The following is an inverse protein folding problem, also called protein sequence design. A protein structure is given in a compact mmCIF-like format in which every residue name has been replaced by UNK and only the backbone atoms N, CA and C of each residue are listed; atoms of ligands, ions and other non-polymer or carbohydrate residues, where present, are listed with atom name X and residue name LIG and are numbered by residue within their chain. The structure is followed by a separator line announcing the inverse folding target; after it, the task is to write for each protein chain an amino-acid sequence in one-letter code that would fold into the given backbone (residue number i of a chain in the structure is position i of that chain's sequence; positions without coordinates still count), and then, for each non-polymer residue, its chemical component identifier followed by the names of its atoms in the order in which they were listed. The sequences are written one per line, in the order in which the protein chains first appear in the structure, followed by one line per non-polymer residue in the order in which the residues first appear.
data_IF_393979757608
#
_entry.id   IF_393979757608
#
_cell.length_a   1.000
_cell.length_b   1.000
_cell.length_c   1.000
_cell.angle_alpha   90.00
_cell.angle_beta   90.00
_cell.angle_gamma   90.00
#
_symmetry.space_group_name_H-M   'P 1'
#
loop_
_entity.id
_entity.type
_entity.pdbx_description
1 polymer ?
#
# COMPACT_ATOMS: atom_id res chain seq x y z
N UNK A 1 -2.97 -21.86 -22.36
CA UNK A 1 -3.69 -22.53 -22.96
C UNK A 1 -2.75 -23.85 -21.86
N UNK A 2 -3.89 -24.79 -21.73
CA UNK A 2 -3.24 -26.07 -20.60
C UNK A 2 -2.92 -27.35 -21.59
N UNK A 3 -1.99 -28.73 -21.19
CA UNK A 3 -1.55 -29.57 -21.71
C UNK A 3 -1.85 -30.41 -20.67
N UNK A 4 -3.33 -31.53 -20.61
CA UNK A 4 -3.80 -32.13 -19.90
C UNK A 4 -3.31 -33.21 -20.28
N UNK A 5 -2.61 -34.11 -18.97
CA UNK A 5 -1.98 -35.13 -18.87
C UNK A 5 -2.87 -36.19 -18.24
N UNK A 6 -3.87 -37.43 -17.97
CA UNK A 6 -4.87 -38.09 -17.69
C UNK A 6 -4.60 -39.33 -17.66
N UNK A 7 -4.03 -40.18 -16.58
CA UNK A 7 -3.56 -41.72 -16.38
C UNK A 7 -5.01 -41.68 -16.22
N UNK A 8 -5.81 -43.53 -17.13
CA UNK A 8 -6.94 -43.88 -17.02
C UNK A 8 -7.01 -44.75 -16.57
N UNK A 9 -7.80 -45.19 -15.67
CA UNK A 9 -7.95 -46.74 -15.20
C UNK A 9 -8.24 -47.34 -15.71
N UNK A 10 -8.27 -49.14 -15.93
CA UNK A 10 -8.73 -50.01 -16.41
C UNK A 10 -10.24 -50.10 -17.21
N UNK A 11 -10.36 -50.35 -18.32
CA UNK A 11 -11.69 -50.51 -18.87
C UNK A 11 -12.84 -49.14 -19.07
N UNK A 12 -11.83 -48.07 -18.91
CA UNK A 12 -12.67 -46.55 -18.85
C UNK A 12 -11.92 -45.67 -20.07
N UNK A 13 -11.22 -46.44 -20.61
CA UNK A 13 -10.43 -45.69 -22.23
C UNK A 13 -11.41 -45.41 -22.61
N UNK A 14 -12.32 -46.53 -23.42
CA UNK A 14 -13.43 -45.87 -24.21
C UNK A 14 -14.11 -44.67 -23.92
N UNK A 15 -14.29 -44.68 -22.80
CA UNK A 15 -16.09 -44.00 -22.20
C UNK A 15 -15.55 -42.35 -22.17
N UNK A 16 -13.81 -42.38 -22.04
CA UNK A 16 -13.34 -41.13 -22.11
C UNK A 16 -12.75 -40.54 -23.20
N UNK A 17 -12.62 -41.61 -23.66
CA UNK A 17 -12.23 -40.83 -25.57
C UNK A 17 -13.48 -40.34 -26.24
N UNK A 18 -14.24 -41.05 -25.76
CA UNK A 18 -15.82 -40.72 -26.79
C UNK A 18 -16.28 -39.20 -26.58
N UNK A 19 -15.82 -39.06 -24.46
CA UNK A 19 -16.55 -38.23 -23.99
C UNK A 19 -15.63 -36.53 -24.78
N UNK A 20 -14.11 -36.89 -25.15
CA UNK A 20 -12.87 -35.89 -25.60
C UNK A 20 -13.48 -35.94 -27.29
N UNK A 21 -13.86 -36.92 -28.19
CA UNK A 21 -14.33 -36.92 -29.45
C UNK A 21 -15.87 -36.20 -29.66
N UNK A 22 -16.79 -36.27 -28.48
CA UNK A 22 -17.72 -35.28 -28.81
C UNK A 22 -17.60 -33.80 -28.53
N UNK A 23 -16.76 -33.82 -27.53
CA UNK A 23 -16.23 -32.34 -27.12
C UNK A 23 -15.46 -31.96 -28.65
N UNK A 24 -15.07 -32.66 -29.89
CA UNK A 24 -13.94 -32.10 -30.30
C UNK A 24 -12.43 -32.05 -30.18
N UNK A 25 -11.88 -32.29 -29.17
CA UNK A 25 -10.55 -32.50 -28.82
C UNK A 25 -9.87 -33.12 -29.13
N UNK A 26 -8.49 -32.47 -29.73
CA UNK A 26 -7.60 -33.38 -30.02
C UNK A 26 -6.42 -34.26 -28.58
N UNK A 27 -6.38 -35.55 -28.78
CA UNK A 27 -5.86 -35.99 -27.71
C UNK A 27 -4.59 -37.25 -28.60
N UNK A 28 -4.16 -37.22 -27.45
CA UNK A 28 -2.70 -38.24 -27.84
C UNK A 28 -2.46 -39.47 -26.36
N UNK A 29 -2.67 -40.69 -27.11
CA UNK A 29 -2.59 -41.80 -25.96
C UNK A 29 -1.53 -42.33 -25.92
N UNK A 30 -1.40 -42.52 -25.28
CA UNK A 30 0.33 -43.49 -24.67
C UNK A 30 0.15 -44.51 -23.85
N UNK A 31 0.55 -46.18 -24.11
CA UNK A 31 0.23 -47.19 -23.38
C UNK A 31 0.66 -47.31 -21.89
N UNK A 32 0.51 -47.54 -20.88
CA UNK A 32 1.02 -47.32 -19.53
C UNK A 32 1.22 -49.08 -19.28
N UNK A 33 2.65 -48.66 -18.77
CA UNK A 33 3.30 -50.22 -18.68
C UNK A 33 4.05 -50.15 -17.16
N UNK A 34 3.65 -49.13 -16.40
CA UNK A 34 3.80 -49.27 -14.90
C UNK A 34 3.12 -50.05 -14.28
N UNK A 35 2.22 -49.53 -13.21
CA UNK A 35 2.09 -50.17 -12.16
C UNK A 35 0.82 -50.96 -11.96
N UNK A 36 0.12 -51.02 -13.34
CA UNK A 36 -0.63 -52.43 -13.56
C UNK A 36 -2.48 -51.75 -13.05
N UNK A 37 -2.31 -50.15 -12.60
CA UNK A 37 -3.58 -49.88 -12.23
C UNK A 37 -4.33 -48.83 -13.77
N UNK A 38 -3.74 -48.49 -14.47
CA UNK A 38 -3.77 -48.05 -15.51
C UNK A 38 -3.50 -48.60 -16.72
N UNK A 39 -4.10 -48.36 -17.50
CA UNK A 39 -4.32 -48.97 -18.91
C UNK A 39 -3.91 -47.82 -20.10
N UNK A 40 -3.85 -47.01 -19.69
CA UNK A 40 -2.92 -45.43 -20.72
C UNK A 40 -3.06 -43.79 -19.98
N UNK A 41 -2.35 -43.62 -20.73
CA UNK A 41 -1.81 -42.15 -20.29
C UNK A 41 -2.81 -41.45 -21.51
N UNK A 42 -3.54 -40.01 -21.53
CA UNK A 42 -4.14 -39.59 -22.68
C UNK A 42 -3.72 -37.95 -22.32
N UNK A 43 -3.18 -37.78 -23.09
CA UNK A 43 -2.80 -36.19 -23.37
C UNK A 43 -3.19 -35.33 -24.30
N UNK A 44 -4.03 -34.17 -23.81
CA UNK A 44 -4.87 -33.67 -24.74
C UNK A 44 -4.99 -31.96 -24.26
N UNK A 45 -4.38 -31.06 -25.89
CA UNK A 45 -4.43 -29.72 -25.18
C UNK A 45 -5.87 -28.61 -25.28
N UNK A 46 -5.99 -27.98 -23.72
CA UNK A 46 -7.03 -27.46 -23.55
C UNK A 46 -6.81 -25.59 -23.40
N UNK A 47 -7.99 -25.12 -24.41
CA UNK A 47 -8.07 -23.46 -23.82
C UNK A 47 -8.07 -23.54 -21.94
N UNK A 48 -7.50 -22.97 -21.17
CA UNK A 48 -7.28 -22.59 -19.63
C UNK A 48 -9.02 -22.81 -19.33
N UNK A 49 -9.52 -22.36 -19.73
CA UNK A 49 -11.29 -21.77 -19.53
C UNK A 49 -11.74 -23.27 -19.98
N UNK A 50 -11.21 -24.33 -20.50
CA UNK A 50 -12.05 -25.84 -20.78
C UNK A 50 -11.75 -26.78 -20.18
N UNK A 51 -10.63 -26.38 -18.97
CA UNK A 51 -9.65 -27.28 -18.20
C UNK A 51 -10.61 -28.06 -17.19
N UNK A 52 -11.54 -26.95 -16.65
CA UNK A 52 -12.65 -27.48 -15.40
C UNK A 52 -13.84 -27.98 -16.14
N UNK A 53 -14.27 -27.24 -17.41
CA UNK A 53 -15.74 -28.29 -17.66
C UNK A 53 -15.57 -29.08 -18.07
N UNK A 54 -14.40 -29.72 -18.84
CA UNK A 54 -14.04 -31.03 -19.50
C UNK A 54 -13.53 -31.83 -18.43
N UNK A 55 -12.63 -31.74 -17.81
CA UNK A 55 -12.22 -32.23 -16.21
C UNK A 55 -13.62 -33.20 -15.36
N UNK A 56 -14.38 -32.02 -14.84
CA UNK A 56 -15.54 -31.82 -14.70
C UNK A 56 -16.98 -33.62 -15.12
N UNK A 57 -16.83 -33.48 -16.52
CA UNK A 57 -17.37 -34.22 -17.51
C UNK A 57 -16.77 -35.66 -17.36
N UNK A 58 -15.46 -35.44 -17.77
CA UNK A 58 -14.67 -36.60 -17.72
C UNK A 58 -14.57 -37.34 -15.67
N UNK A 59 -14.62 -36.40 -14.94
CA UNK A 59 -15.20 -37.13 -13.89
C UNK A 59 -16.36 -37.67 -13.88
N UNK A 60 -17.43 -37.55 -14.42
CA UNK A 60 -18.69 -37.71 -14.15
C UNK A 60 -18.85 -39.26 -15.15
N UNK A 61 -18.11 -39.49 -16.50
CA UNK A 61 -17.92 -40.92 -16.76
C UNK A 61 -16.61 -41.86 -15.77
N UNK A 62 -16.40 -41.52 -14.81
CA UNK A 62 -15.24 -42.67 -14.00
C UNK A 62 -13.71 -42.12 -13.77
N UNK A 63 -13.49 -40.64 -14.36
CA UNK A 63 -12.10 -40.45 -13.70
C UNK A 63 -11.90 -40.04 -11.94
N UNK A 64 -13.13 -40.72 -11.38
CA UNK A 64 -13.37 -40.30 -9.82
C UNK A 64 -12.70 -40.44 -8.66
N UNK A 65 -11.85 -41.23 -8.81
CA UNK A 65 -10.93 -41.73 -7.74
C UNK A 65 -10.29 -42.23 -7.82
N UNK A 66 -9.38 -42.46 -9.01
CA UNK A 66 -7.44 -43.14 -8.62
C UNK A 66 -7.07 -42.42 -9.78
N UNK A 67 -7.39 -41.53 -10.96
CA UNK A 67 -6.79 -41.09 -12.05
C UNK A 67 -5.41 -39.83 -11.73
N UNK A 68 -4.58 -40.07 -12.00
CA UNK A 68 -3.52 -38.77 -11.57
C UNK A 68 -3.50 -37.89 -13.28
N UNK A 69 -3.93 -36.65 -12.68
CA UNK A 69 -4.30 -35.44 -13.56
C UNK A 69 -2.91 -34.64 -13.38
N UNK A 70 -2.50 -34.51 -14.70
CA UNK A 70 -1.30 -33.34 -14.26
C UNK A 70 -1.69 -32.11 -15.63
N UNK A 71 -1.67 -30.94 -15.40
CA UNK A 71 -1.93 -29.93 -15.91
C UNK A 71 -0.85 -28.96 -16.42
N UNK A 72 0.04 -28.80 -17.31
CA UNK A 72 1.41 -28.04 -17.57
C UNK A 72 0.94 -26.93 -18.57
N UNK A 73 2.02 -26.20 -18.52
CA UNK A 73 2.12 -24.59 -19.35
C UNK A 73 1.77 -24.98 -20.74
N UNK A 74 1.15 -25.02 -21.78
CA UNK A 74 1.84 -24.76 -22.93
C UNK A 74 2.22 -23.65 -23.94
N UNK A 75 3.45 -23.31 -24.30
CA UNK A 75 3.54 -22.10 -24.60
C UNK A 75 2.89 -21.92 -26.24
N UNK A 76 2.69 -23.18 -27.33
CA UNK A 76 1.96 -23.07 -28.17
C UNK A 76 0.85 -24.46 -28.65
N UNK A 77 0.05 -24.30 -29.02
CA UNK A 77 -0.49 -25.63 -29.84
C UNK A 77 -0.94 -24.90 -31.39
N UNK A 78 -0.47 -26.09 -32.03
CA UNK A 78 -1.05 -25.86 -33.45
C UNK A 78 -2.01 -26.81 -34.06
N UNK A 79 -3.51 -26.34 -33.40
CA UNK A 79 -4.38 -27.34 -33.85
C UNK A 79 -5.70 -26.40 -34.71
N UNK A 80 -6.32 -26.95 -35.48
CA UNK A 80 -7.93 -26.17 -35.77
C UNK A 80 -9.16 -26.46 -35.30
N UNK A 81 -9.33 -27.86 -34.53
CA UNK A 81 -10.01 -28.28 -33.19
C UNK A 81 -9.53 -27.65 -32.01
N UNK A 82 -8.36 -27.36 -31.89
CA UNK A 82 -8.25 -26.13 -30.40
C UNK A 82 -8.76 -25.25 -30.37
N UNK A 83 -8.49 -24.12 -32.22
CA UNK A 83 -8.85 -23.03 -32.19
C UNK A 83 -10.28 -23.24 -32.31
N UNK A 84 -11.37 -24.11 -32.36
CA UNK A 84 -12.76 -24.32 -32.70
C UNK A 84 -13.34 -24.43 -30.99
N UNK A 85 -12.55 -25.08 -30.30
CA UNK A 85 -12.76 -25.57 -28.59
C UNK A 85 -12.34 -24.08 -28.27
N UNK A 86 -11.47 -23.41 -28.32
CA UNK A 86 -10.60 -22.41 -27.77
C UNK A 86 -12.37 -21.50 -28.27
N UNK A 87 -12.85 -20.86 -29.29
CA UNK A 87 -14.00 -20.05 -29.07
C UNK A 87 -14.96 -20.15 -28.54
N UNK A 88 -15.40 -21.71 -28.04
CA UNK A 88 -16.23 -22.79 -27.44
C UNK A 88 -16.54 -21.83 -26.00
N UNK A 89 -15.05 -22.20 -25.60
CA UNK A 89 -14.64 -21.76 -24.17
C UNK A 89 -14.00 -20.04 -23.90
N UNK A 90 -14.50 -19.01 -25.21
CA UNK A 90 -13.86 -18.17 -24.72
C UNK A 90 -14.47 -17.13 -23.84
N UNK A 91 -15.48 -17.65 -23.48
CA UNK A 91 -16.27 -16.57 -22.76
C UNK A 91 -16.43 -17.78 -20.87
N UNK A 92 -16.07 -18.33 -21.31
CA UNK A 92 -15.53 -19.35 -19.73
C UNK A 92 -14.32 -18.53 -18.95
N UNK A 93 -14.92 -18.06 -17.51
CA UNK A 93 -14.00 -17.88 -16.34
C UNK A 93 -13.08 -18.79 -16.21
N UNK A 94 -11.54 -17.86 -15.83
CA UNK A 94 -10.64 -18.73 -15.33
C UNK A 94 -10.88 -19.95 -14.73
N UNK A 95 -10.52 -21.34 -14.85
CA UNK A 95 -10.76 -22.27 -13.75
C UNK A 95 -10.68 -21.96 -12.72
N UNK A 96 -11.15 -22.95 -11.42
CA UNK A 96 -10.55 -22.51 -10.25
C UNK A 96 -9.02 -22.76 -9.61
N UNK A 97 -8.85 -23.89 -9.89
CA UNK A 97 -7.81 -24.78 -9.69
C UNK A 97 -6.71 -23.74 -10.62
N UNK A 98 -6.40 -23.53 -11.35
CA UNK A 98 -5.77 -22.17 -12.47
C UNK A 98 -5.78 -20.86 -11.44
N UNK A 99 -7.47 -20.64 -11.16
CA UNK A 99 -7.56 -19.66 -9.96
C UNK A 99 -6.12 -19.26 -9.14
N UNK A 100 -6.35 -20.32 -8.48
CA UNK A 100 -5.36 -20.59 -7.22
C UNK A 100 -3.72 -20.65 -7.52
N UNK A 101 -3.59 -21.72 -8.97
CA UNK A 101 -2.45 -21.65 -9.38
C UNK A 101 -1.52 -20.77 -9.23
N UNK A 102 -2.07 -19.57 -10.39
CA UNK A 102 -2.19 -18.15 -10.46
C UNK A 102 -2.05 -17.41 -9.36
N UNK A 103 -2.96 -17.17 -8.42
CA UNK A 103 -2.51 -16.36 -6.87
C UNK A 103 -1.43 -17.44 -6.38
N UNK A 104 -0.90 -18.50 -6.19
CA UNK A 104 0.06 -18.85 -6.07
C UNK A 104 1.28 -18.63 -6.23
N UNK A 105 1.25 -18.88 -7.89
CA UNK A 105 2.63 -18.21 -8.72
C UNK A 105 3.11 -17.01 -8.68
N UNK A 106 2.22 -16.05 -8.10
CA UNK A 106 2.06 -14.34 -7.89
C UNK A 106 2.62 -14.24 -6.70
N UNK A 107 2.69 -15.26 -5.75
CA UNK A 107 3.29 -14.73 -4.42
C UNK A 107 4.76 -15.44 -4.50
N UNK A 108 5.71 -14.81 -4.46
CA UNK A 108 7.15 -15.26 -3.99
C UNK A 108 7.16 -16.20 -2.87
N UNK A 109 8.09 -17.14 -2.99
CA UNK A 109 8.66 -17.36 -1.35
C UNK A 109 9.33 -16.36 -0.41
N UNK A 110 9.34 -16.62 0.40
CA UNK A 110 9.27 -16.13 1.42
C UNK A 110 10.90 -14.92 1.68
N UNK A 111 11.89 -15.56 1.27
CA UNK A 111 13.08 -14.95 1.62
C UNK A 111 13.18 -13.73 -0.11
N UNK A 112 12.75 -14.37 -0.72
CA UNK A 112 12.68 -13.37 -1.92
C UNK A 112 11.70 -12.09 -1.80
N UNK A 113 10.44 -12.52 -0.96
CA UNK A 113 10.09 -11.43 -0.53
C UNK A 113 10.11 -10.75 0.45
N UNK A 114 10.92 -11.16 1.38
CA UNK A 114 12.00 -10.07 2.54
C UNK A 114 13.04 -9.31 2.29
N UNK A 115 13.71 -9.80 0.91
CA UNK A 115 15.00 -8.97 0.28
C UNK A 115 14.02 -8.43 -0.31
N UNK A 116 13.08 -8.28 -1.00
CA UNK A 116 12.74 -7.21 -2.28
C UNK A 116 11.93 -6.11 -1.71
N UNK A 117 11.36 -6.36 -0.51
CA UNK A 117 10.65 -5.52 0.39
C UNK A 117 11.82 -4.96 0.89
N UNK A 118 12.23 -4.91 1.41
CA UNK A 118 13.63 -4.25 2.22
C UNK A 118 14.11 -3.51 1.20
N UNK A 119 14.99 -4.16 0.36
CA UNK A 119 15.81 -3.24 -0.83
C UNK A 119 14.25 -2.17 -1.37
N UNK A 120 13.19 -2.24 -1.97
CA UNK A 120 12.33 -1.72 -2.43
C UNK A 120 11.84 -0.66 -1.42
N UNK A 121 11.77 -0.57 -0.44
CA UNK A 121 11.83 0.16 1.19
C UNK A 121 12.50 1.14 1.23
N UNK A 122 13.86 0.51 1.06
CA UNK A 122 15.43 1.62 1.03
C UNK A 122 15.24 2.52 0.47
N UNK A 123 15.12 2.29 -1.25
CA UNK A 123 15.13 2.87 -2.23
C UNK A 123 14.03 3.71 -2.34
N UNK A 124 12.89 3.37 -1.79
CA UNK A 124 11.60 4.20 -1.63
C UNK A 124 11.81 5.07 -0.56
N UNK A 125 12.22 5.03 0.54
CA UNK A 125 12.71 6.30 1.40
C UNK A 125 13.78 6.83 0.75
N UNK A 126 14.96 6.78 0.17
CA UNK A 126 15.60 7.33 -0.34
C UNK A 126 15.16 8.36 -1.30
N UNK A 127 14.31 7.82 -2.64
CA UNK A 127 13.77 8.78 -3.16
C UNK A 127 12.60 10.07 -2.53
N UNK A 128 12.15 9.18 -1.43
CA UNK A 128 11.47 10.53 -0.68
C UNK A 128 12.31 11.61 -0.74
N UNK A 129 13.21 10.95 0.76
CA UNK A 129 14.15 12.08 1.06
C UNK A 129 14.88 13.41 0.33
N UNK A 130 15.30 12.23 -1.22
CA UNK A 130 16.21 13.34 -2.18
C UNK A 130 14.93 13.98 -3.30
N UNK A 131 13.77 13.66 -2.98
CA UNK A 131 12.60 14.36 -3.61
C UNK A 131 12.71 13.85 -4.97
N UNK A 132 12.68 12.80 -5.03
CA UNK A 132 13.32 11.45 -6.71
C UNK A 132 11.73 10.65 -6.93
N UNK A 133 11.12 11.30 -7.68
CA UNK A 133 9.59 10.44 -8.07
C UNK A 133 10.23 9.26 -9.19
N UNK A 134 11.29 9.38 -9.96
CA UNK A 134 11.80 8.77 -10.96
C UNK A 134 12.60 7.39 -9.90
N UNK A 135 13.14 7.79 -8.57
CA UNK A 135 13.51 6.17 -7.84
C UNK A 135 12.90 5.86 -7.42
N UNK A 136 11.62 6.36 -6.75
CA UNK A 136 10.42 6.27 -6.24
C UNK A 136 9.70 5.13 -6.73
N UNK A 137 9.39 5.73 -8.24
CA UNK A 137 9.09 4.51 -8.98
C UNK A 137 9.74 3.41 -9.28
N UNK A 138 10.96 3.90 -9.54
CA UNK A 138 12.03 2.38 -9.56
C UNK A 138 11.88 1.29 -8.17
N UNK A 139 11.72 1.66 -7.32
CA UNK A 139 11.45 1.22 -5.81
C UNK A 139 10.43 0.47 -6.17
N UNK A 140 9.14 0.92 -6.64
CA UNK A 140 7.75 0.47 -6.59
C UNK A 140 7.78 -0.83 -7.58
N UNK A 141 8.51 -0.73 -8.58
CA UNK A 141 8.87 -2.16 -9.41
C UNK A 141 9.71 -3.00 -8.45
N UNK A 142 10.44 -3.22 -7.96
CA UNK A 142 11.01 -3.83 -7.19
C UNK A 142 10.18 -4.66 -6.24
N UNK A 143 8.59 -4.03 -5.86
CA UNK A 143 7.88 -4.54 -4.74
C UNK A 143 7.24 -5.87 -4.79
N UNK A 144 7.38 -7.01 -4.07
CA UNK A 144 6.25 -7.67 -4.96
C UNK A 144 5.10 -7.70 -3.86
N UNK A 145 4.31 -6.59 -3.96
CA UNK A 145 3.00 -6.44 -3.06
C UNK A 145 1.60 -7.01 -3.98
N UNK A 146 1.77 -7.56 -5.13
CA UNK A 146 0.52 -8.06 -6.13
C UNK A 146 0.14 -9.60 -5.28
N UNK A 147 1.06 -9.90 -5.16
CA UNK A 147 1.08 -11.54 -5.17
C UNK A 147 0.29 -11.61 -3.63
N UNK A 148 0.54 -11.06 -2.05
CA UNK A 148 -0.22 -11.07 -1.24
C UNK A 148 -1.86 -10.84 -1.40
N UNK A 149 -1.93 -9.72 -2.15
CA UNK A 149 -3.99 -9.21 -2.21
C UNK A 149 -4.40 -10.46 -3.00
N UNK A 150 -3.50 -10.60 -4.09
CA UNK A 150 -4.22 -11.63 -4.74
C UNK A 150 -4.63 -13.26 -4.12
N UNK A 151 -3.51 -13.46 -3.19
CA UNK A 151 -3.74 -14.81 -2.54
C UNK A 151 -4.87 -14.92 -1.72
N UNK A 152 -4.89 -13.22 -0.94
CA UNK A 152 -5.97 -13.13 0.33
C UNK A 152 -7.26 -13.05 -0.53
N UNK A 153 -7.76 -12.49 -1.56
CA UNK A 153 -8.68 -11.98 -2.20
C UNK A 153 -9.64 -13.30 -2.83
N UNK A 154 -8.49 -14.21 -3.63
CA UNK A 154 -8.63 -15.71 -3.93
C UNK A 154 -8.84 -16.85 -2.94
N UNK A 155 -7.93 -17.12 -1.76
CA UNK A 155 -8.38 -17.54 -0.79
C UNK A 155 -9.66 -17.38 0.00
N UNK A 156 -9.90 -15.77 -0.13
CA UNK A 156 -11.06 -16.38 0.78
C UNK A 156 -12.14 -16.45 -0.22
N UNK A 157 -12.23 -15.88 -1.36
CA UNK A 157 -13.89 -16.55 -2.20
C UNK A 157 -13.62 -17.42 -2.63
N UNK A 158 -12.50 -18.36 -2.57
CA UNK A 158 -12.80 -19.99 -3.10
C UNK A 158 -12.90 -20.78 -1.98
N UNK A 159 -12.45 -20.11 -0.54
CA UNK A 159 -12.66 -20.70 0.69
C UNK A 159 -11.64 -21.41 0.75
N UNK A 160 -10.39 -21.55 0.59
CA UNK A 160 -8.88 -22.02 0.69
C UNK A 160 -8.20 -21.15 1.51
N UNK A 161 -8.17 -21.92 2.76
CA UNK A 161 -7.50 -20.94 4.37
C UNK A 161 -6.62 -20.43 3.73
N UNK A 162 -5.39 -22.05 3.56
CA UNK A 162 -3.99 -21.52 3.53
C UNK A 162 -3.38 -20.54 2.41
N UNK A 163 -4.30 -20.47 1.51
CA UNK A 163 -3.93 -19.46 0.60
C UNK A 163 -4.57 -17.76 1.18
N UNK A 164 -5.17 -18.23 1.85
CA UNK A 164 -5.72 -16.69 2.58
C UNK A 164 -4.86 -16.58 3.81
N UNK A 165 -4.40 -17.34 4.29
CA UNK A 165 -3.64 -16.97 5.40
C UNK A 165 -2.10 -16.73 4.91
N UNK A 166 -1.97 -17.37 4.05
CA UNK A 166 -0.81 -16.67 3.17
C UNK A 166 -0.59 -15.31 2.89
N UNK A 167 -1.48 -15.45 1.87
CA UNK A 167 -1.98 -13.84 1.78
C UNK A 167 -1.86 -12.72 2.62
N UNK A 168 -2.95 -12.38 3.63
CA UNK A 168 -2.59 -12.29 4.84
C UNK A 168 -1.55 -11.68 5.30
N UNK A 169 -0.64 -13.03 5.48
CA UNK A 169 0.30 -13.16 6.75
C UNK A 169 1.87 -12.39 5.64
N UNK A 170 1.32 -12.21 4.40
CA UNK A 170 2.83 -11.82 3.16
C UNK A 170 2.51 -10.30 3.75
N UNK A 171 1.02 -9.87 3.47
CA UNK A 171 0.62 -8.60 3.49
C UNK A 171 0.85 -7.88 4.61
N UNK A 172 1.07 -8.51 6.06
CA UNK A 172 0.84 -7.65 6.96
C UNK A 172 2.50 -7.65 7.44
N UNK A 173 3.49 -8.68 6.94
CA UNK A 173 4.76 -8.86 7.29
C UNK A 173 5.59 -7.81 6.02
N UNK A 174 5.18 -7.76 5.00
CA UNK A 174 5.42 -6.77 3.98
C UNK A 174 5.51 -5.02 4.34
N UNK A 175 3.87 -4.96 5.02
CA UNK A 175 3.86 -3.45 5.95
C UNK A 175 4.92 -3.23 6.53
N UNK A 176 5.00 -4.47 7.52
CA UNK A 176 6.12 -4.08 8.62
C UNK A 176 7.27 -4.36 8.01
N UNK A 177 7.87 -5.17 7.40
CA UNK A 177 9.42 -4.96 6.37
C UNK A 177 9.30 -3.38 6.27
N UNK A 178 8.32 -3.02 5.18
CA UNK A 178 8.69 -2.05 4.83
C UNK A 178 8.84 -0.69 5.62
N UNK A 179 8.08 -0.38 6.50
CA UNK A 179 7.62 0.55 7.45
C UNK A 179 9.62 0.39 8.23
N UNK A 180 9.68 -0.92 8.76
CA UNK A 180 10.72 -0.99 9.42
C UNK A 180 12.27 -0.59 9.03
N UNK A 181 12.16 -1.04 7.56
CA UNK A 181 13.18 -0.54 6.71
C UNK A 181 13.56 0.54 6.11
N UNK A 182 12.43 1.44 6.38
CA UNK A 182 12.28 2.74 5.86
C UNK A 182 12.52 3.79 7.40
N UNK A 183 12.16 3.05 8.20
CA UNK A 183 12.70 3.74 9.76
C UNK A 183 14.05 3.13 10.14
N UNK A 184 14.61 2.38 9.66
CA UNK A 184 15.77 2.03 10.14
C UNK A 184 17.15 2.89 9.29
N UNK A 185 16.70 2.97 7.37
CA UNK A 185 17.27 3.74 6.57
C UNK A 185 17.17 5.36 7.41
N UNK A 186 16.46 5.68 7.57
CA UNK A 186 15.84 7.37 7.81
C UNK A 186 16.50 7.70 9.38
N UNK A 187 16.68 6.91 10.51
CA UNK A 187 17.60 6.47 11.37
C UNK A 187 18.92 7.03 10.76
N UNK A 188 19.28 5.95 10.08
CA UNK A 188 20.67 5.85 9.86
C UNK A 188 21.16 7.53 9.03
N UNK A 189 20.00 7.61 8.17
CA UNK A 189 20.41 9.02 7.23
C UNK A 189 20.78 10.26 8.46
N UNK A 190 19.32 10.29 10.12
CA UNK A 190 19.27 11.03 10.66
C UNK A 190 20.94 11.25 11.19
N UNK A 191 20.92 10.17 11.75
CA UNK A 191 22.38 10.24 12.73
C UNK A 191 23.74 10.42 11.93
N UNK A 192 23.79 9.95 10.73
CA UNK A 192 25.22 10.01 9.65
C UNK A 192 25.67 11.51 9.27
N UNK A 193 25.02 12.32 9.52
CA UNK A 193 24.97 13.49 9.08
C UNK A 193 24.91 13.57 7.53
N UNK A 194 24.66 12.75 7.12
CA UNK A 194 24.08 13.04 5.78
C UNK A 194 22.81 14.42 5.47
N UNK A 195 22.49 14.78 6.02
CA UNK A 195 21.47 15.73 5.90
C UNK A 195 21.67 16.88 6.83
N UNK A 196 21.76 17.88 6.07
CA UNK A 196 22.23 19.63 7.10
C UNK A 196 21.01 19.63 8.14
N UNK A 197 22.00 20.15 9.28
CA UNK A 197 21.14 20.29 10.73
C UNK A 197 19.77 21.00 9.89
N UNK A 198 18.87 21.20 10.69
CA UNK A 198 17.36 21.60 10.42
C UNK A 198 16.71 21.24 9.26
N UNK A 199 17.33 19.84 8.62
CA UNK A 199 16.65 18.95 7.26
C UNK A 199 15.50 18.56 8.24
N UNK A 200 13.97 19.37 7.30
CA UNK A 200 12.73 18.60 7.94
C UNK A 200 12.07 17.20 6.66
N UNK A 201 12.67 16.22 6.83
CA UNK A 201 11.98 15.73 5.89
C UNK A 201 10.48 15.85 5.23
N UNK A 202 9.33 16.29 6.81
CA UNK A 202 8.07 16.01 6.04
C UNK A 202 7.89 17.19 5.10
N UNK A 203 8.52 18.25 5.15
CA UNK A 203 8.47 19.50 4.28
C UNK A 203 8.84 19.08 2.49
N UNK A 204 9.30 17.86 2.60
CA UNK A 204 9.90 17.31 1.08
C UNK A 204 8.58 17.05 0.30
N UNK A 205 8.69 17.53 -0.98
CA UNK A 205 7.49 17.69 -1.54
C UNK A 205 6.88 15.90 -1.57
N UNK A 206 7.69 15.33 -2.28
CA UNK A 206 7.44 14.00 -2.26
C UNK A 206 7.04 12.91 -0.68
N UNK A 207 7.36 13.45 -0.26
CA UNK A 207 6.93 13.22 1.18
C UNK A 207 5.32 13.95 1.56
N UNK A 208 5.25 15.34 1.69
CA UNK A 208 3.69 15.81 1.74
C UNK A 208 2.60 15.05 1.21
N UNK A 209 3.20 14.57 0.09
CA UNK A 209 2.12 13.72 -1.13
C UNK A 209 1.54 12.84 -0.42
N UNK A 210 1.97 11.93 0.43
CA UNK A 210 1.73 11.17 0.80
C UNK A 210 1.35 11.48 2.23
N UNK A 211 1.54 12.65 3.18
CA UNK A 211 0.96 13.03 4.01
C UNK A 211 -0.75 13.56 3.89
N UNK A 212 -0.74 14.12 2.63
CA UNK A 212 -2.34 14.60 2.45
C UNK A 212 -3.37 13.72 1.79
N UNK A 213 -3.62 12.32 2.78
CA UNK A 213 -5.03 11.72 2.20
C UNK A 213 -5.87 12.50 1.21
N UNK A 214 -6.05 11.99 0.18
CA UNK A 214 -7.18 12.39 -1.13
C UNK A 214 -8.24 11.35 -1.43
N UNK A 215 -9.07 11.72 -1.91
CA UNK A 215 -10.23 10.76 -2.18
C UNK A 215 -9.47 10.28 -3.61
N UNK A 216 -8.56 10.97 -4.67
CA UNK A 216 -8.16 10.18 -5.53
C UNK A 216 -7.07 9.56 -5.33
N UNK A 217 -6.68 9.15 -3.99
CA UNK A 217 -5.36 8.02 -3.73
C UNK A 217 -6.13 6.89 -3.70
N UNK A 218 -7.86 6.82 -3.30
CA UNK A 218 -8.68 6.00 -3.46
C UNK A 218 -8.81 5.69 -4.57
N UNK A 219 -9.21 6.26 -5.71
CA UNK A 219 -9.64 5.94 -6.82
C UNK A 219 -8.33 5.27 -7.62
N UNK A 220 -7.01 5.64 -7.12
CA UNK A 220 -6.31 4.31 -7.70
C UNK A 220 -5.77 3.63 -6.87
N UNK A 221 -5.80 2.90 -5.57
CA UNK A 221 -6.31 1.99 -5.26
C UNK A 221 -7.38 0.83 -5.80
N UNK A 222 -8.44 1.46 -5.60
CA UNK A 222 -9.54 0.80 -6.80
C UNK A 222 -9.22 0.17 -8.17
N UNK A 223 -8.60 1.43 -8.69
CA UNK A 223 -7.77 1.21 -10.48
C UNK A 223 -7.24 -0.11 -9.74
N UNK A 224 -6.16 -0.16 -8.87
CA UNK A 224 -5.02 -1.52 -9.05
C UNK A 224 -5.56 -2.28 -8.16
N UNK A 225 -6.74 -2.31 -7.63
CA UNK A 225 -7.43 -3.55 -7.58
C UNK A 225 -8.31 -4.27 -8.51
N UNK A 226 -9.30 -3.11 -9.24
CA UNK A 226 -9.61 -3.85 -10.22
C UNK A 226 -8.33 -4.57 -11.54
N UNK A 227 -6.76 -3.76 -11.79
CA UNK A 227 -6.03 -4.12 -12.60
C UNK A 227 -5.36 -5.60 -12.08
N UNK A 228 -5.56 -6.05 -10.93
CA UNK A 228 -5.00 -6.95 -9.88
C UNK A 228 -5.74 -8.06 -10.80
N UNK A 229 -7.11 -7.75 -10.20
CA UNK A 229 -8.03 -9.12 -10.83
C UNK A 229 -8.02 -9.27 -12.45
N UNK A 230 -8.23 -8.27 -13.32
CA UNK A 230 -8.07 -8.24 -14.52
C UNK A 230 -6.32 -9.06 -15.06
N UNK A 231 -5.38 -8.80 -14.28
CA UNK A 231 -4.09 -9.49 -14.80
C UNK A 231 -4.60 -10.98 -14.09
N UNK A 232 -5.10 -11.30 -13.09
CA UNK A 232 -5.45 -12.47 -12.66
C UNK A 232 -5.86 -13.30 -13.53
N UNK A 233 -6.85 -12.94 -13.84
CA UNK A 233 -8.34 -13.31 -14.69
C UNK A 233 -7.87 -13.41 -16.34
N UNK A 234 -7.20 -12.39 -16.94
CA UNK A 234 -7.03 -12.31 -18.71
C UNK A 234 -5.78 -12.73 -18.89
N UNK A 235 -4.46 -12.50 -18.22
CA UNK A 235 -3.62 -12.90 -17.88
C UNK A 235 -2.30 -11.75 -18.35
N UNK A 236 -3.06 -10.33 -17.97
CA UNK A 236 -2.49 -9.15 -18.12
C UNK A 236 -0.70 -8.82 -17.33
N UNK A 237 0.40 -8.41 -18.31
CA UNK A 237 1.37 -7.96 -17.45
C UNK A 237 1.23 -8.03 -16.03
N UNK A 238 1.46 -8.78 -14.79
CA UNK A 238 1.56 -8.87 -13.46
C UNK A 238 2.85 -7.77 -13.12
N UNK A 239 3.83 -7.37 -13.76
CA UNK A 239 4.91 -6.21 -12.90
C UNK A 239 4.14 -5.28 -13.27
N UNK A 240 3.22 -4.57 -14.54
CA UNK A 240 2.80 -3.53 -14.43
C UNK A 240 1.75 -3.27 -13.31
N UNK A 241 0.95 -3.94 -13.21
CA UNK A 241 -0.26 -4.04 -11.94
C UNK A 241 0.76 -4.19 -10.67
N UNK A 242 1.56 -4.84 -10.64
CA UNK A 242 2.40 -4.74 -9.51
C UNK A 242 2.88 -3.78 -8.94
N UNK A 243 3.44 -2.51 -10.12
CA UNK A 243 3.80 -1.81 -9.78
C UNK A 243 3.05 -0.67 -9.35
N UNK A 244 1.91 -0.48 -9.99
CA UNK A 244 0.28 0.25 -9.23
C UNK A 244 -0.20 -0.24 -8.21
N UNK A 245 -0.01 -1.33 -7.57
CA UNK A 245 -0.07 -1.75 -6.31
C UNK A 245 0.94 -0.97 -5.64
N UNK A 246 2.21 -0.84 -6.13
CA UNK A 246 3.52 -0.82 -4.83
C UNK A 246 3.28 0.71 -4.87
N UNK A 247 2.67 1.22 -6.14
CA UNK A 247 2.55 2.82 -5.57
C UNK A 247 1.81 3.38 -4.96
N UNK A 248 0.81 2.79 -4.19
CA UNK A 248 0.23 2.77 -3.04
C UNK A 248 0.34 2.35 -2.04
N UNK A 249 1.56 1.96 -1.81
CA UNK A 249 1.45 0.69 -0.49
C UNK A 249 3.16 1.28 -0.16
N UNK A 250 3.86 1.41 -0.49
CA UNK A 250 5.62 1.41 -0.52
C UNK A 250 5.41 2.65 0.09
N UNK A 251 5.40 3.97 -0.64
CA UNK A 251 5.88 5.01 -0.15
C UNK A 251 5.38 5.42 1.07
N UNK A 252 3.78 5.35 1.09
CA UNK A 252 3.07 5.91 2.27
C UNK A 252 3.82 4.66 3.84
N UNK A 253 4.24 3.36 3.15
CA UNK A 253 5.15 2.95 4.43
C UNK A 253 6.64 3.46 4.72
N UNK A 254 7.08 3.47 3.54
CA UNK A 254 8.20 4.14 3.75
C UNK A 254 8.31 5.68 4.56
N UNK A 255 7.40 6.43 4.47
CA UNK A 255 6.80 7.90 5.04
C UNK A 255 6.40 7.55 6.48
N UNK A 256 5.62 6.30 6.91
CA UNK A 256 5.75 6.31 8.11
C UNK A 256 6.79 6.00 8.85
N UNK A 257 7.78 5.09 7.92
CA UNK A 257 9.15 5.01 8.75
C UNK A 257 9.86 5.88 9.12
N UNK A 258 9.75 7.08 8.10
CA UNK A 258 10.10 8.55 7.78
C UNK A 258 9.78 9.69 9.34
N UNK A 259 8.31 9.25 9.83
CA UNK A 259 7.73 9.96 10.43
C UNK A 259 8.04 9.47 11.72
N UNK A 260 8.40 8.16 12.01
CA UNK A 260 8.71 7.41 13.11
C UNK A 260 10.28 8.00 13.48
N UNK A 261 10.89 8.11 12.32
CA UNK A 261 12.43 8.26 12.70
C UNK A 261 12.62 10.10 12.92
N UNK A 262 11.66 11.54 12.39
CA UNK A 262 11.71 12.38 13.39
C UNK A 262 10.22 12.80 14.49
N UNK A 263 9.90 11.88 15.13
CA UNK A 263 9.00 11.97 15.69
C UNK A 263 7.57 12.81 15.60
N UNK A 264 7.32 12.83 14.07
CA UNK A 264 6.10 13.43 13.57
C UNK A 264 5.00 12.43 13.70
N UNK A 265 4.20 12.43 14.69
CA UNK A 265 2.81 12.16 14.96
C UNK A 265 2.08 12.13 14.10
N UNK A 266 1.80 13.56 13.98
CA UNK A 266 0.89 13.71 12.59
C UNK A 266 1.00 12.93 11.24
N UNK A 267 2.42 12.86 10.92
CA UNK A 267 3.06 12.38 9.79
C UNK A 267 2.11 10.80 9.51
N UNK A 268 2.87 10.27 10.82
CA UNK A 268 3.00 8.71 11.26
C UNK A 268 0.89 8.73 10.84
N UNK A 269 -0.01 9.40 11.76
CA UNK A 269 -1.05 8.64 11.38
C UNK A 269 -1.61 8.94 10.11
N UNK A 270 -1.67 10.13 9.22
CA UNK A 270 -1.59 10.57 7.99
C UNK A 270 -1.14 9.37 6.99
N UNK A 271 -0.04 9.02 7.01
CA UNK A 271 0.89 8.20 6.34
C UNK A 271 0.20 6.55 6.48
N UNK A 272 0.24 6.53 7.36
CA UNK A 272 -0.65 5.28 8.39
C UNK A 272 -2.11 4.94 7.81
N UNK A 273 -2.50 6.46 8.00
CA UNK A 273 -3.83 6.11 7.26
C UNK A 273 -4.34 5.98 5.73
N UNK A 274 -3.66 6.78 5.26
CA UNK A 274 -3.58 6.24 3.53
C UNK A 274 -2.81 4.60 3.18
N UNK A 275 -1.89 4.45 3.94
CA UNK A 275 -1.62 2.77 3.91
C UNK A 275 -2.47 1.85 4.02
N UNK A 276 -3.20 1.91 5.52
CA UNK A 276 -4.39 1.20 5.46
C UNK A 276 -5.70 0.87 4.69
N UNK A 277 -6.10 2.87 3.82
CA UNK A 277 -7.03 2.39 3.19
C UNK A 277 -6.68 1.87 1.76
N UNK A 278 -5.48 2.10 1.74
CA UNK A 278 -4.93 1.47 -0.27
C UNK A 278 -4.76 0.22 0.14
N UNK A 279 -4.48 -0.48 1.38
CA UNK A 279 -4.67 -2.11 1.91
C UNK A 279 -6.02 -2.92 1.75
N UNK A 280 -6.90 -1.86 2.31
CA UNK A 280 -8.21 -2.65 2.56
C UNK A 280 -8.83 -2.48 1.35
N UNK A 281 -8.64 -0.75 0.02
CA UNK A 281 -9.52 -0.89 -0.50
C UNK A 281 -8.99 -2.13 -2.05
N UNK A 282 -7.15 -2.19 -2.20
CA UNK A 282 -6.80 -3.29 -2.73
C UNK A 282 -8.15 -4.69 -2.65
N UNK A 283 -8.04 -4.93 -0.93
CA UNK A 283 -8.57 -6.32 -1.18
C UNK A 283 -10.27 -6.08 -1.22
N UNK A 284 -10.92 -5.18 -1.33
CA UNK A 284 -12.05 -4.83 -0.99
C UNK A 284 -12.35 -5.08 -2.99
N UNK A 285 -11.95 -4.19 -3.24
CA UNK A 285 -12.11 -4.49 -4.98
C UNK A 285 -11.82 -5.88 -5.32
N UNK A 286 -10.49 -6.27 -5.13
CA UNK A 286 -10.42 -7.62 -5.92
C UNK A 286 -11.37 -8.54 -5.59
N UNK A 287 -11.65 -8.93 -4.17
CA UNK A 287 -12.56 -9.29 -3.33
C UNK A 287 -14.19 -9.12 -3.96
N UNK A 288 -14.08 -7.88 -4.04
CA UNK A 288 -15.83 -7.74 -4.58
C UNK A 288 -16.05 -8.41 -6.09
N UNK A 289 -14.92 -8.03 -7.03
CA UNK A 289 -15.06 -8.30 -8.44
C UNK A 289 -15.05 -9.97 -8.78
N UNK A 290 -14.24 -10.59 -7.51
CA UNK A 290 -13.88 -11.63 -7.55
C UNK A 290 -15.63 -12.84 -7.76
N UNK A 291 -16.17 -11.81 -6.28
CA UNK A 291 -16.98 -12.38 -6.28
C UNK A 291 -18.45 -12.34 -7.42
N UNK A 292 -18.68 -10.98 -7.69
CA UNK A 292 -18.98 -10.90 -8.96
C UNK A 292 -19.43 -11.18 -10.12
N UNK A 293 -18.36 -12.01 -10.30
CA UNK A 293 -17.37 -12.88 -11.68
C UNK A 293 -18.13 -14.18 -11.40
N UNK A 294 -18.67 -14.62 -10.19
CA UNK A 294 -19.62 -15.68 -9.69
C UNK A 294 -18.48 -16.85 -9.43
N UNK A 295 -17.04 -16.62 -8.85
CA UNK A 295 -16.25 -17.77 -8.62
C UNK A 295 -16.44 -18.04 -7.29
N UNK A 296 -16.65 -19.26 -6.74
CA UNK A 296 -17.37 -19.76 -5.50
C UNK A 296 -16.46 -21.02 -5.37
N UNK A 297 -17.25 -22.09 -4.33
CA UNK A 297 -16.19 -23.15 -3.49
C UNK A 297 -17.27 -24.54 -4.66
N UNK A 298 -16.61 -25.54 -4.03
CA UNK A 298 -16.65 -26.49 -5.20
C UNK A 298 -17.75 -27.27 -4.23
N UNK A 299 -17.80 -27.26 -3.15
CA UNK A 299 -18.73 -28.48 -2.21
C UNK A 299 -20.33 -27.72 -1.82
N UNK A 300 -21.12 -28.43 -2.11
CA UNK A 300 -22.34 -27.73 -2.25
C UNK A 300 -22.51 -27.43 -0.67
N UNK A 301 -22.22 -28.18 0.00
CA UNK A 301 -21.90 -27.82 1.71
C UNK A 301 -21.38 -26.54 2.31
N UNK A 302 -20.45 -26.05 1.83
CA UNK A 302 -19.29 -25.09 2.04
C UNK A 302 -19.96 -23.79 1.43
N UNK A 303 -20.43 -24.08 0.42
CA UNK A 303 -21.37 -22.91 -0.37
C UNK A 303 -21.80 -21.46 0.22
N UNK A 304 -22.82 -22.33 1.73
CA UNK A 304 -23.31 -21.63 2.28
C UNK A 304 -22.82 -20.71 3.03
N UNK A 305 -21.57 -21.39 3.53
CA UNK A 305 -20.46 -20.85 4.76
C UNK A 305 -19.63 -19.70 3.94
N UNK A 306 -19.21 -19.91 2.93
CA UNK A 306 -17.90 -19.21 2.18
C UNK A 306 -19.22 -18.25 1.64
N UNK A 307 -19.72 -17.91 1.59
CA UNK A 307 -21.12 -16.59 0.74
C UNK A 307 -21.02 -15.76 1.98
N UNK A 308 -21.43 -16.62 3.28
CA UNK A 308 -22.08 -15.87 4.80
C UNK A 308 -20.54 -15.30 5.36
N UNK A 309 -19.21 -15.75 4.80
CA UNK A 309 -17.63 -15.50 5.25
C UNK A 309 -17.78 -14.92 4.48
N UNK A 310 -17.49 -14.59 2.96
CA UNK A 310 -17.17 -13.82 1.74
C UNK A 310 -18.35 -12.12 2.16
N UNK A 311 -19.37 -12.09 2.34
CA UNK A 311 -20.37 -11.12 2.33
C UNK A 311 -19.88 -10.74 3.94
N UNK A 312 -19.14 -11.00 5.21
CA UNK A 312 -19.26 -10.70 6.27
C UNK A 312 -17.59 -10.20 6.28
N UNK A 313 -16.60 -10.99 5.73
CA UNK A 313 -14.97 -10.26 5.22
C UNK A 313 -15.12 -8.63 4.33
N UNK A 314 -15.94 -8.46 3.12
CA UNK A 314 -16.94 -7.46 2.42
C UNK A 314 -17.53 -6.24 3.31
N UNK A 315 -18.20 -7.16 4.12
CA UNK A 315 -18.64 -5.89 5.51
C UNK A 315 -17.97 -5.61 6.45
N UNK A 316 -16.59 -6.39 6.53
CA UNK A 316 -15.85 -5.64 8.02
C UNK A 316 -14.53 -4.97 6.73
N UNK A 317 -14.34 -5.12 5.81
CA UNK A 317 -13.54 -3.83 5.12
C UNK A 317 -14.05 -2.89 4.85
N UNK A 318 -15.50 -2.83 4.71
CA UNK A 318 -16.09 -1.63 4.03
C UNK A 318 -16.25 -1.11 5.16
N UNK A 319 -16.72 -1.39 6.37
CA UNK A 319 -16.69 -0.57 7.75
C UNK A 319 -15.80 -0.38 7.89
N UNK A 320 -14.30 -1.04 7.72
CA UNK A 320 -13.18 -0.52 8.20
C UNK A 320 -12.66 0.71 7.37
N UNK A 321 -13.16 0.67 6.12
CA UNK A 321 -12.94 1.91 5.53
C UNK A 321 -13.75 3.17 6.07
N UNK A 322 -14.98 2.58 6.34
CA UNK A 322 -15.80 3.80 6.93
C UNK A 322 -15.22 4.43 8.29
N UNK A 323 -14.99 3.58 8.85
CA UNK A 323 -14.45 4.48 10.00
C UNK A 323 -12.92 5.14 9.83
N UNK A 324 -11.89 4.46 8.74
CA UNK A 324 -10.80 4.97 8.62
C UNK A 324 -11.27 6.41 7.63
N UNK A 325 -12.62 6.39 7.37
CA UNK A 325 -13.09 7.44 6.29
C UNK A 325 -13.23 9.15 7.10
N UNK A 326 -13.82 8.67 8.23
CA UNK A 326 -14.08 9.56 9.28
C UNK A 326 -13.05 10.06 9.91
N UNK A 327 -11.81 8.58 10.59
CA UNK A 327 -10.60 9.29 10.95
C UNK A 327 -9.96 10.10 9.97
N UNK A 328 -9.94 9.46 8.72
CA UNK A 328 -9.61 10.32 7.91
C UNK A 328 -9.86 12.07 7.33
N UNK A 329 -11.30 11.65 7.84
CA UNK A 329 -11.55 13.61 7.44
C UNK A 329 -11.53 13.71 8.76
N UNK A 330 -11.50 13.56 9.70
CA UNK A 330 -10.86 14.20 10.99
C UNK A 330 -9.31 14.79 10.78
N UNK A 331 -8.40 14.18 11.05
CA UNK A 331 -7.17 14.50 10.26
C UNK A 331 -7.02 15.44 9.08
N UNK A 332 -7.40 15.53 8.27
CA UNK A 332 -7.59 16.36 6.94
C UNK A 332 -8.05 17.76 7.34
N UNK A 333 -8.73 17.65 8.30
CA UNK A 333 -9.53 18.76 9.34
C UNK A 333 -8.31 19.51 9.96
N UNK A 334 -7.92 18.47 11.24
CA UNK A 334 -6.48 18.85 11.29
C UNK A 334 -5.36 20.19 10.65
N UNK A 335 -5.04 18.87 9.61
CA UNK A 335 -4.15 19.16 8.46
C UNK A 335 -4.41 20.71 7.86
N UNK A 336 -5.66 20.76 7.92
CA UNK A 336 -6.60 22.35 6.70
C UNK A 336 -6.09 22.94 8.15
N UNK A 337 -6.50 22.93 9.36
CA UNK A 337 -6.18 23.96 10.36
C UNK A 337 -4.72 24.57 10.88
N UNK A 338 -3.71 23.30 10.78
CA UNK A 338 -2.56 22.97 10.87
C UNK A 338 -1.43 24.45 9.24
N UNK A 339 -2.29 23.88 8.18
CA UNK A 339 -1.58 24.75 7.00
C UNK A 339 -1.60 26.07 7.42
N UNK A 340 -3.23 26.56 7.49
CA UNK A 340 -3.83 27.84 7.65
C UNK A 340 -3.07 28.43 8.86
N UNK A 341 -2.97 28.08 10.21
CA UNK A 341 -2.16 28.44 11.24
C UNK A 341 -0.49 28.70 10.63
N UNK A 342 0.20 28.00 9.71
CA UNK A 342 1.48 28.08 9.32
C UNK A 342 1.63 29.29 8.25
N UNK A 343 0.70 29.56 7.70
CA UNK A 343 0.00 30.79 6.72
C UNK A 343 0.37 31.94 7.18
N UNK A 344 -0.71 31.65 8.15
CA UNK A 344 -1.09 33.04 8.89
C UNK A 344 0.16 33.80 10.05
N UNK A 345 0.26 32.64 10.36
CA UNK A 345 1.53 32.93 11.29
C UNK A 345 2.95 33.61 10.75
N UNK A 346 3.37 33.38 9.30
CA UNK A 346 4.42 34.15 8.72
C UNK A 346 3.73 35.70 8.54
N UNK A 347 2.65 35.80 7.98
CA UNK A 347 1.54 37.19 7.64
C UNK A 347 1.95 37.97 9.09
N UNK A 348 1.04 37.46 10.11
CA UNK A 348 1.12 38.34 11.27
C UNK A 348 2.24 38.77 11.68
N UNK A 349 3.61 37.69 11.83
CA UNK A 349 4.83 37.82 12.50
C UNK A 349 5.87 39.17 11.58
N UNK A 350 5.05 39.16 10.09
CA UNK A 350 5.53 40.63 9.11
C UNK A 350 5.12 41.67 9.83
N UNK A 351 3.79 41.55 9.61
CA UNK A 351 3.19 42.54 10.45
C UNK A 351 3.33 43.02 11.76
N UNK A 352 3.50 42.52 12.68
CA UNK A 352 4.17 42.79 13.76
C UNK A 352 5.73 43.81 13.73
N UNK A 353 6.35 42.76 12.92
CA UNK A 353 7.98 43.63 12.85
C UNK A 353 7.99 44.81 11.71
N UNK A 354 6.45 45.06 10.95
CA UNK A 354 6.22 46.46 10.35
C UNK A 354 6.31 47.89 11.36
N UNK A 355 5.41 47.73 12.64
CA UNK A 355 5.38 48.55 13.48
C UNK A 355 6.51 49.18 13.23
N UNK A 356 6.40 50.64 13.62
CA UNK A 356 7.37 51.95 14.11
C UNK A 356 8.34 51.76 14.90
N UNK A 357 8.37 50.66 15.75
CA UNK A 357 9.54 49.78 17.19
C UNK A 357 9.95 49.10 16.71
N UNK A 358 9.94 48.49 15.86
CA UNK A 358 10.70 47.15 15.75
C UNK A 358 11.20 47.04 13.76
N UNK A 359 11.23 48.62 13.45
CA UNK A 359 11.63 47.98 11.88
C UNK A 359 13.09 48.33 11.77
N UNK A 360 14.00 47.90 12.65
CA UNK A 360 15.34 47.45 12.62
C UNK A 360 15.70 46.23 12.54
N UNK A 361 14.56 45.39 13.15
CA UNK A 361 14.53 43.83 13.42
C UNK A 361 14.34 43.34 11.85
N UNK A 362 14.90 42.35 11.48
CA UNK A 362 13.99 41.51 10.06
C UNK A 362 13.92 40.37 10.52
N UNK A 363 13.07 39.02 9.89
CA UNK A 363 12.27 37.93 10.14
C UNK A 363 13.39 37.36 8.81
N UNK A 364 14.52 36.20 9.89
CA UNK A 364 15.65 35.65 9.24
C UNK A 364 14.40 34.19 8.89
N UNK A 365 14.03 33.37 9.97
CA UNK A 365 13.40 32.10 10.03
C UNK A 365 12.45 32.42 10.49
N UNK A 366 11.17 31.08 10.72
CA UNK A 366 10.42 31.14 11.34
C UNK A 366 10.24 29.59 11.41
N UNK A 367 10.47 28.75 12.63
CA UNK A 367 10.47 27.54 13.07
C UNK A 367 9.18 27.09 14.05
N UNK A 368 8.30 26.32 13.85
CA UNK A 368 7.23 25.97 14.38
C UNK A 368 7.49 24.33 14.99
N UNK A 369 8.27 24.61 16.30
CA UNK A 369 8.58 23.10 17.16
C UNK A 369 7.53 22.49 17.30
N UNK A 370 6.35 22.89 17.71
CA UNK A 370 4.85 22.37 18.24
C UNK A 370 3.63 23.30 17.78
N UNK A 371 2.88 23.09 16.85
CA UNK A 371 1.69 23.69 16.32
C UNK A 371 0.34 23.69 17.47
N UNK A 372 -0.73 24.47 17.65
CA UNK A 372 -1.43 24.26 17.97
C UNK A 372 -2.35 23.22 17.77
N UNK A 373 -2.86 22.78 16.52
CA UNK A 373 -2.77 21.22 16.47
C UNK A 373 -2.38 20.02 17.21
N UNK A 374 -1.24 20.30 17.02
CA UNK A 374 -0.25 19.16 17.50
C UNK A 374 -0.49 18.87 18.81
N UNK A 375 -0.47 19.99 19.89
CA UNK A 375 -0.66 20.53 21.13
C UNK A 375 -1.47 20.19 21.61
N UNK A 376 -2.99 20.20 20.42
CA UNK A 376 -4.58 19.69 21.39
C UNK A 376 -4.25 18.23 21.09
N UNK A 377 -3.50 17.36 20.12
CA UNK A 377 -3.62 16.24 19.66
C UNK A 377 -2.91 15.34 21.29
N UNK A 378 -1.96 15.53 21.29
CA UNK A 378 -0.26 14.80 21.75
C UNK A 378 -0.51 15.80 23.06
N UNK A 379 -0.98 16.49 23.85
CA UNK A 379 -0.96 17.12 25.52
C UNK A 379 0.49 18.10 25.38
N UNK A 380 1.15 18.57 24.46
CA UNK A 380 2.48 19.52 24.58
C UNK A 380 1.94 21.22 24.26
N UNK A 381 2.59 21.90 25.22
CA UNK A 381 2.59 23.10 24.85
C UNK A 381 2.83 23.82 23.32
N UNK A 382 2.11 24.66 22.83
CA UNK A 382 2.36 24.82 21.10
C UNK A 382 3.54 25.87 21.77
N UNK A 383 4.36 25.68 20.64
CA UNK A 383 5.94 26.40 20.82
C UNK A 383 6.60 27.04 19.17
N UNK A 384 6.32 27.81 18.81
CA UNK A 384 7.00 28.45 17.41
C UNK A 384 7.98 29.30 18.27
N UNK A 385 9.35 29.72 17.49
CA UNK A 385 10.81 29.88 17.73
C UNK A 385 10.93 30.40 16.35
N UNK A 386 11.14 31.81 16.58
CA UNK A 386 11.33 33.01 15.59
C UNK A 386 12.72 33.49 15.49
N UNK A 387 13.34 33.22 14.58
CA UNK A 387 15.13 33.69 14.36
C UNK A 387 14.37 35.13 13.33
N UNK A 388 15.52 35.94 14.06
CA UNK A 388 15.16 37.42 13.75
C UNK A 388 16.59 37.99 13.53
N UNK A 389 17.25 38.67 12.77
CA UNK A 389 18.33 39.64 12.65
C UNK A 389 17.95 40.87 12.85
N UNK A 390 18.81 41.01 14.05
CA UNK A 390 19.00 42.35 14.92
C UNK A 390 20.13 43.33 14.93
N UNK A 391 20.33 44.18 14.96
CA UNK A 391 21.76 44.95 14.78
C UNK A 391 22.47 45.48 16.24
N UNK A 392 23.05 44.21 16.20
CA UNK A 392 24.23 44.48 17.83
C UNK A 392 23.68 42.93 18.10
N UNK A 393 22.86 42.64 17.91
CA UNK A 393 21.80 41.27 18.59
C UNK A 393 21.04 41.05 19.78
N UNK A 394 21.23 43.08 20.52
CA UNK A 394 19.80 43.56 21.20
C UNK A 394 17.94 43.00 20.62
N UNK A 395 17.23 42.21 21.20
CA UNK A 395 16.08 42.13 21.32
C UNK A 395 15.67 43.32 21.77
N UNK A 396 14.58 43.66 20.89
CA UNK A 396 13.82 45.07 21.46
C UNK A 396 12.71 44.38 22.70
N UNK A 397 12.40 45.14 23.68
CA UNK A 397 11.79 44.33 24.86
C UNK A 397 10.27 44.64 24.75
N UNK A 398 9.62 43.13 24.74
CA UNK A 398 8.18 42.58 24.44
C UNK A 398 8.13 42.58 23.31
N UNK A 399 8.78 41.89 22.22
CA UNK A 399 8.70 41.70 21.18
C UNK A 399 7.82 40.42 21.09
N UNK A 400 8.19 39.44 21.86
CA UNK A 400 8.19 38.13 22.15
C UNK A 400 6.10 37.99 22.83
N UNK A 401 6.21 39.03 23.57
CA UNK A 401 4.60 39.34 23.95
C UNK A 401 3.64 40.10 23.09
N UNK A 402 4.40 41.03 22.38
CA UNK A 402 3.90 40.99 21.21
C UNK A 402 3.36 40.74 20.29
N UNK A 403 4.40 39.40 19.68
CA UNK A 403 3.83 38.10 18.65
C UNK A 403 2.86 37.77 19.21
N UNK A 404 3.21 36.76 20.65
CA UNK A 404 2.28 36.00 21.38
C UNK A 404 0.82 36.91 21.64
N UNK A 405 0.46 38.20 21.82
CA UNK A 405 -0.63 38.76 21.57
C UNK A 405 -1.43 38.78 20.56
N UNK A 406 -0.98 39.22 19.51
CA UNK A 406 -1.44 39.15 18.12
C UNK A 406 -2.06 37.52 17.52
N UNK A 407 -0.96 36.62 18.04
CA UNK A 407 -1.42 35.14 17.78
C UNK A 407 -2.85 34.85 18.31
N UNK A 408 -2.56 35.09 19.43
CA UNK A 408 -3.91 34.86 20.80
C UNK A 408 -4.70 35.64 20.00
N UNK A 409 -4.85 36.64 19.43
CA UNK A 409 -6.03 37.72 19.32
C UNK A 409 -6.61 37.39 17.66
N UNK A 410 -5.59 37.56 17.02
CA UNK A 410 -6.06 36.77 15.61
C UNK A 410 -6.11 35.26 15.18
N UNK A 411 -5.69 34.70 15.94
CA UNK A 411 -6.03 33.00 15.69
C UNK A 411 -6.29 32.38 17.04
N UNK A 412 -6.42 33.05 18.13
CA UNK A 412 -7.10 32.41 19.04
C UNK A 412 -6.09 31.46 19.74
N UNK A 413 -5.11 31.39 19.63
CA UNK A 413 -4.50 30.54 19.96
C UNK A 413 -3.23 30.80 21.21
N UNK A 414 -3.06 30.45 22.74
CA UNK A 414 -1.97 30.72 23.16
C UNK A 414 -0.79 29.96 22.86
N UNK A 415 0.12 30.43 22.34
CA UNK A 415 1.54 29.85 22.45
C UNK A 415 2.74 30.27 22.71
N UNK A 416 3.62 29.36 23.01
CA UNK A 416 5.30 29.87 23.61
C UNK A 416 6.08 30.35 22.49
N UNK A 417 6.37 31.62 22.60
CA UNK A 417 6.97 32.29 21.12
C UNK A 417 8.54 32.35 21.90
N UNK A 418 9.24 32.19 21.19
CA UNK A 418 10.62 32.31 21.60
C UNK A 418 11.15 33.06 20.37
N UNK A 419 11.89 33.89 21.13
CA UNK A 419 13.04 35.11 19.48
C UNK A 419 14.52 34.62 20.18
N UNK A 420 15.10 34.33 19.08
CA UNK A 420 16.49 34.59 18.75
C UNK A 420 16.78 35.22 17.63
N UNK A 421 17.78 36.29 18.34
CA UNK A 421 18.67 37.29 17.19
C UNK A 421 19.76 36.93 16.77
N UNK A 422 20.02 36.76 15.84
CA UNK A 422 21.50 36.86 14.78
C UNK A 422 22.04 38.47 14.54
N UNK A 423 22.69 38.42 14.67
CA UNK A 423 23.46 39.47 13.99
C UNK A 423 24.59 39.42 12.67
N UNK A 424 23.54 39.39 11.73
CA UNK A 424 24.11 39.18 10.44
C UNK A 424 25.40 40.30 9.76
N UNK A 425 25.83 41.33 10.81
CA UNK A 425 26.63 42.46 10.14
C UNK A 425 27.96 41.84 10.92
N UNK A 426 28.07 40.94 11.73
CA UNK A 426 29.13 40.52 12.66
C UNK A 426 29.55 39.09 12.02
N UNK A 427 31.42 38.61 11.94
CA UNK A 427 32.07 37.73 11.35
C UNK A 427 31.60 36.85 12.17
N UNK A 428 31.27 35.55 11.50
CA UNK A 428 30.84 34.64 12.49
C UNK A 428 31.56 33.45 13.62
N UNK A 429 32.93 34.32 14.29
CA UNK A 429 33.39 33.67 15.48
C UNK A 429 33.15 34.53 16.93
N UNK A 430 32.11 34.80 17.13
CA UNK A 430 31.82 35.06 18.28
C UNK A 430 30.41 34.86 18.79
N UNK A 431 29.69 33.59 18.76
CA UNK A 431 28.65 33.15 19.65
C UNK A 431 27.69 34.10 21.20
N UNK A 432 27.16 34.87 20.06
CA UNK A 432 26.45 35.63 21.76
C UNK A 432 25.11 35.43 21.09
N UNK A 433 24.15 34.18 21.19
CA UNK A 433 23.22 34.41 21.04
C UNK A 433 22.27 34.52 21.86
N UNK A 434 21.50 35.40 22.25
CA UNK A 434 20.23 36.47 23.36
C UNK A 434 19.16 35.28 22.92
N UNK A 435 18.46 34.57 23.75
CA UNK A 435 17.31 33.94 23.85
C UNK A 435 16.66 34.78 25.09
N UNK A 436 15.83 35.59 23.96
CA UNK A 436 14.38 35.96 24.98
C UNK A 436 13.21 34.97 25.10
N UNK A 437 13.50 34.49 26.36
CA UNK A 437 12.01 33.63 26.60
C UNK A 437 11.19 34.34 27.25
N UNK A 438 9.65 33.96 26.73
CA UNK A 438 8.51 34.06 27.55
C UNK A 438 7.66 33.12 27.58
N UNK A 439 7.79 32.43 29.09
CA UNK A 439 6.90 30.91 29.47
C UNK A 439 5.89 31.54 30.15
N UNK A 440 5.17 30.48 29.70
CA UNK A 440 3.96 30.87 30.64
C UNK A 440 3.76 29.77 32.28
N UNK A 441 3.01 30.54 33.05
CA UNK A 441 2.75 29.78 34.18
C UNK A 441 1.22 28.70 34.17
N UNK A 442 2.37 27.45 34.33
CA UNK A 442 1.43 26.17 33.92
C UNK A 442 -0.60 26.54 34.14
N UNK A 443 -1.33 25.95 33.52
CA UNK A 443 -2.92 26.04 34.31
C UNK A 443 -2.71 24.70 35.13
N UNK A 444 -3.50 25.01 35.66
CA UNK A 444 -3.89 24.07 36.87
C UNK A 444 -4.75 23.09 36.65
N UNK A 445 -4.40 21.90 36.83
CA UNK A 445 -5.55 20.85 36.56
C UNK A 445 -6.73 20.43 36.88
N UNK A 446 -8.33 20.06 35.98
CA UNK A 446 -9.27 20.08 36.33
C UNK A 446 -9.48 18.76 35.94
#
# INVERSE_FOLDING_TARGET
MRLVHVLIPIGRLEDVLDELDDEGIDYAVSEEIGRGEYEAQVSFPLPTSAVEPVLTRLRGVGLEEAGYTIVVSAETVVSKRFAETKKKYTDLSLSRAELVSRAEDMAPPLSTFVVMTIVSAVVATTGLLSNSAAVIIGAMIIAPVMGPAISASVGSVLYEPKLFRRGVGLQVLGVLLAIASGLVFSLLVKETLLVPPGFNPIEVPQVQERLTPNILSLVLAVGAGVAAVFSLTRGVSSVLVGAMIAVALVPPAATVGIGIAWDAPLAILEAGTLLLVNILAVNLVALSLLWVSGYRPVSEGDAGYARKRTIQLLGIITFSLLVLGVILSGVTLLSIADAQFKQNLNTEIADVLSQQRYQNVRLVEVHIDVSPVQGLLFSEDPEVTILVDSPGGVLPSGLAEAIRTTIKEEQGYDVIVLIEAVDASRPADDEATMTERVAVPSRVAI
#
